data_IF_619221870553
#
_entry.id   IF_619221870553
#
_cell.length_a   1.000
_cell.length_b   1.000
_cell.length_c   1.000
_cell.angle_alpha   90.00
_cell.angle_beta   90.00
_cell.angle_gamma   90.00
#
_symmetry.space_group_name_H-M   'P 1'
#
loop_
_entity.id
_entity.type
_entity.pdbx_description
1 polymer ?
#
# COMPACT_ATOMS: atom_id res chain seq x y z
N UNK A 1 6.71 12.71 -46.38
CA UNK A 1 5.41 13.49 -46.13
C UNK A 1 4.37 12.72 -45.99
N UNK A 2 3.38 12.53 -44.61
CA UNK A 2 2.23 11.54 -44.47
C UNK A 2 1.26 12.33 -45.17
N UNK A 3 0.63 12.20 -46.00
CA UNK A 3 -0.74 12.75 -46.72
C UNK A 3 -1.80 13.15 -45.56
N UNK A 4 -1.57 14.08 -45.90
CA UNK A 4 -2.87 14.88 -44.57
C UNK A 4 -4.55 13.86 -44.76
N UNK A 5 -4.73 13.50 -45.97
CA UNK A 5 -5.88 12.63 -46.12
C UNK A 5 -5.79 11.39 -45.20
N UNK A 6 -4.61 10.84 -45.07
CA UNK A 6 -4.39 9.01 -44.43
C UNK A 6 -4.69 10.01 -43.02
N UNK A 7 -4.48 10.59 -42.36
CA UNK A 7 -5.32 10.84 -41.06
C UNK A 7 -6.35 11.03 -41.11
N UNK A 8 -7.41 12.06 -41.68
CA UNK A 8 -8.94 12.36 -41.63
C UNK A 8 -9.41 10.50 -41.68
N UNK A 9 -9.07 9.11 -42.27
CA UNK A 9 -9.45 7.95 -42.78
C UNK A 9 -9.00 7.24 -41.45
N UNK A 10 -7.49 7.51 -40.93
CA UNK A 10 -7.45 7.02 -39.23
C UNK A 10 -8.25 7.46 -38.50
N UNK A 11 -8.97 8.78 -37.98
CA UNK A 11 -9.50 8.93 -36.92
C UNK A 11 -10.82 8.57 -37.70
N UNK A 12 -11.68 8.76 -38.40
CA UNK A 12 -12.95 8.57 -38.41
C UNK A 12 -13.20 6.61 -38.41
N UNK A 13 -11.92 5.23 -38.34
CA UNK A 13 -11.85 4.61 -38.34
C UNK A 13 -12.15 4.19 -36.97
N UNK A 14 -11.31 5.04 -35.74
CA UNK A 14 -11.36 4.73 -34.21
C UNK A 14 -12.75 5.64 -33.85
N UNK A 15 -13.73 6.17 -34.37
CA UNK A 15 -14.88 6.35 -33.86
C UNK A 15 -16.11 5.45 -34.74
N UNK A 16 -16.00 4.77 -35.29
CA UNK A 16 -16.46 3.42 -35.55
C UNK A 16 -17.20 2.86 -34.25
N UNK A 17 -18.99 2.16 -34.62
CA UNK A 17 -19.25 1.92 -33.18
C UNK A 17 -19.08 0.68 -32.58
N UNK A 18 -18.10 -0.39 -33.49
CA UNK A 18 -17.36 -1.59 -33.12
C UNK A 18 -16.39 -1.44 -31.88
N UNK A 19 -15.64 -0.07 -31.76
CA UNK A 19 -14.84 -0.09 -31.10
C UNK A 19 -15.30 0.03 -29.47
N UNK A 20 -16.76 0.70 -29.32
CA UNK A 20 -17.53 0.81 -28.78
C UNK A 20 -17.96 0.25 -27.64
N UNK A 21 -18.12 -1.16 -28.25
CA UNK A 21 -18.26 -2.33 -27.77
C UNK A 21 -16.82 -2.79 -27.51
N UNK A 22 -16.25 -3.06 -28.01
CA UNK A 22 -15.16 -3.37 -27.18
C UNK A 22 -14.51 -2.97 -26.14
N UNK A 23 -14.54 -1.27 -26.28
CA UNK A 23 -14.30 -0.69 -25.04
C UNK A 23 -15.25 -0.54 -23.54
N UNK A 24 -16.30 -0.96 -24.08
CA UNK A 24 -17.93 -1.23 -22.95
C UNK A 24 -17.07 -3.09 -22.11
N UNK A 25 -16.64 -3.70 -23.01
CA UNK A 25 -16.21 -4.85 -22.31
C UNK A 25 -14.70 -5.29 -21.88
N UNK A 26 -13.80 -4.53 -22.07
CA UNK A 26 -12.62 -4.05 -21.33
C UNK A 26 -13.08 -3.16 -19.83
N UNK A 27 -13.92 -2.46 -19.98
CA UNK A 27 -14.24 -1.47 -18.51
C UNK A 27 -15.03 -2.32 -17.73
N UNK A 28 -15.93 -3.36 -18.58
CA UNK A 28 -16.64 -4.17 -17.23
C UNK A 28 -15.94 -5.64 -16.95
N UNK A 29 -14.82 -5.76 -17.39
CA UNK A 29 -13.49 -7.06 -16.65
C UNK A 29 -12.60 -6.22 -15.83
N UNK A 30 -12.25 -4.67 -16.17
CA UNK A 30 -12.25 -4.34 -15.01
C UNK A 30 -12.48 -4.22 -14.10
N UNK A 31 -13.47 -4.21 -13.78
CA UNK A 31 -14.84 -3.67 -12.73
C UNK A 31 -14.62 -4.59 -11.74
N UNK A 32 -15.03 -5.96 -12.52
CA UNK A 32 -15.12 -7.46 -11.83
C UNK A 32 -13.34 -7.70 -11.21
N UNK A 33 -12.76 -7.92 -11.41
CA UNK A 33 -11.16 -7.71 -11.55
C UNK A 33 -11.46 -6.90 -9.96
N UNK A 34 -11.74 -5.88 -10.21
CA UNK A 34 -11.37 -4.49 -8.94
C UNK A 34 -12.37 -4.87 -7.68
N UNK A 35 -13.28 -6.14 -7.92
CA UNK A 35 -14.44 -6.19 -6.95
C UNK A 35 -14.09 -7.19 -6.38
N UNK A 36 -13.36 -8.42 -6.81
CA UNK A 36 -12.56 -9.54 -7.02
C UNK A 36 -12.01 -9.46 -5.77
N UNK A 37 -10.51 -8.17 -6.07
CA UNK A 37 -9.72 -7.87 -5.34
C UNK A 37 -10.06 -7.37 -3.81
N UNK A 38 -11.19 -6.17 -4.00
CA UNK A 38 -11.81 -5.98 -2.75
C UNK A 38 -12.03 -7.05 -1.85
N UNK A 39 -12.73 -8.05 -2.47
CA UNK A 39 -13.19 -9.45 -1.68
C UNK A 39 -12.59 -10.09 -0.86
N UNK A 40 -10.65 -10.19 -1.59
CA UNK A 40 -9.81 -10.89 -1.13
C UNK A 40 -9.25 -9.75 -0.46
N UNK A 41 -9.29 -8.62 0.12
CA UNK A 41 -8.40 -7.73 0.92
C UNK A 41 -9.59 -7.26 2.00
N UNK A 42 -11.01 -7.74 1.86
CA UNK A 42 -11.39 -7.24 2.99
C UNK A 42 -11.75 -8.08 4.68
N UNK A 43 -10.71 -8.91 3.77
CA UNK A 43 -10.79 -10.37 5.32
C UNK A 43 -8.88 -10.26 5.07
N UNK A 44 -8.12 -8.84 4.57
CA UNK A 44 -6.92 -9.17 4.91
C UNK A 44 -6.01 -10.02 6.37
N UNK A 45 -5.54 -10.66 6.52
CA UNK A 45 -4.96 -11.55 7.26
C UNK A 45 -4.60 -10.27 8.34
N UNK A 46 -5.09 -10.22 9.84
CA UNK A 46 -4.90 -8.90 10.64
C UNK A 46 -3.22 -9.70 11.64
N UNK A 47 -2.24 -8.76 11.91
CA UNK A 47 -1.59 -9.36 12.81
C UNK A 47 -1.45 -8.91 13.74
N UNK A 48 -0.83 -9.04 14.59
CA UNK A 48 -0.71 -8.65 15.91
C UNK A 48 0.83 -7.73 16.11
N UNK A 49 0.70 -6.28 16.32
CA UNK A 49 1.25 -5.82 16.30
C UNK A 49 2.72 -5.94 17.40
N UNK A 50 2.45 -6.61 18.15
CA UNK A 50 3.38 -6.49 19.07
C UNK A 50 4.08 -7.95 19.45
N UNK A 51 3.68 -9.09 18.36
CA UNK A 51 4.24 -10.48 18.55
C UNK A 51 4.14 -10.63 16.84
N UNK A 52 3.52 -10.05 15.97
CA UNK A 52 3.06 -10.72 14.81
C UNK A 52 2.98 -11.83 14.41
N UNK A 53 2.20 -12.86 15.54
CA UNK A 53 0.96 -13.40 14.74
C UNK A 53 0.01 -13.25 14.41
N UNK A 54 -0.35 -14.18 13.19
CA UNK A 54 -1.73 -13.82 12.89
C UNK A 54 -2.62 -13.86 12.86
N UNK A 55 -3.92 -13.54 13.06
CA UNK A 55 -5.34 -14.06 13.29
C UNK A 55 -5.74 -15.60 12.38
N UNK A 56 -5.18 -16.63 13.14
CA UNK A 56 -5.83 -17.78 12.60
C UNK A 56 -7.36 -18.01 12.89
N UNK A 57 -7.95 -18.86 12.02
CA UNK A 57 -9.39 -18.93 11.96
C UNK A 57 -10.23 -19.30 13.40
N UNK A 58 -9.50 -19.96 14.30
CA UNK A 58 -10.02 -20.79 15.72
C UNK A 58 -10.37 -19.89 16.81
N UNK A 59 -8.73 -19.14 16.93
CA UNK A 59 -8.67 -19.04 18.53
C UNK A 59 -7.79 -17.81 18.81
N UNK A 60 -7.48 -16.90 17.45
CA UNK A 60 -6.38 -15.58 17.93
C UNK A 60 -7.21 -14.89 17.12
N UNK A 61 -8.42 -14.14 18.17
CA UNK A 61 -8.99 -12.86 17.66
C UNK A 61 -8.51 -12.12 18.48
N UNK A 62 -7.72 -10.77 17.28
CA UNK A 62 -6.82 -9.23 17.66
C UNK A 62 -8.02 -8.57 17.99
N UNK A 63 -7.53 -7.87 19.46
CA UNK A 63 -8.26 -6.81 19.52
C UNK A 63 -7.80 -5.78 19.26
N UNK A 64 -8.55 -4.95 18.63
CA UNK A 64 -8.12 -3.44 18.05
C UNK A 64 -7.84 -2.39 18.67
N UNK A 65 -7.17 -1.86 19.18
CA UNK A 65 -6.91 -0.03 19.84
C UNK A 65 -8.01 0.69 19.91
N UNK A 66 -9.07 0.77 20.68
CA UNK A 66 -9.99 2.07 20.54
C UNK A 66 -9.65 3.42 20.45
N UNK A 67 -8.78 3.55 20.80
CA UNK A 67 -7.86 4.83 20.32
C UNK A 67 -7.58 4.96 18.81
N UNK A 68 -7.14 4.05 18.47
CA UNK A 68 -6.95 4.26 16.83
C UNK A 68 -7.49 3.70 15.83
N UNK A 69 -9.06 2.83 16.65
CA UNK A 69 -9.98 2.94 16.23
C UNK A 69 -11.18 4.36 15.48
N UNK A 70 -10.96 5.06 16.32
CA UNK A 70 -11.60 5.83 16.56
C UNK A 70 -10.91 7.29 15.51
N UNK A 71 -9.83 7.17 15.51
CA UNK A 71 -8.96 8.28 14.90
C UNK A 71 -7.74 8.25 13.82
N UNK A 72 -8.09 6.54 13.43
CA UNK A 72 -6.83 6.58 12.13
C UNK A 72 -7.22 6.07 11.20
N UNK A 73 -8.26 5.59 11.12
CA UNK A 73 -8.36 4.37 9.62
C UNK A 73 -7.90 3.16 9.98
N UNK A 74 -6.68 3.20 10.42
CA UNK A 74 -5.81 1.68 10.33
C UNK A 74 -5.61 1.34 11.94
N UNK A 75 -6.64 0.99 12.26
CA UNK A 75 -6.29 -0.10 13.94
C UNK A 75 -5.01 -0.76 13.84
N UNK A 76 -4.98 -0.45 15.06
CA UNK A 76 -3.78 -1.21 15.66
C UNK A 76 -4.54 -2.19 15.93
N UNK A 77 -3.15 -3.93 16.31
CA UNK A 77 -4.60 -4.97 16.19
C UNK A 77 -3.39 -5.67 17.61
N UNK A 78 -3.93 -6.63 18.34
CA UNK A 78 -3.12 -7.12 19.33
C UNK A 78 -3.78 -8.83 19.86
N UNK A 79 -3.41 -9.58 19.91
CA UNK A 79 -3.88 -10.79 20.27
C UNK A 79 -4.11 -10.63 22.12
N UNK A 80 -3.15 -9.75 23.03
CA UNK A 80 -3.40 -9.79 24.01
C UNK A 80 -3.12 -8.17 24.61
N UNK A 81 -3.62 -7.65 26.24
CA UNK A 81 -3.54 -6.94 26.70
C UNK A 81 -1.74 -6.96 26.93
N UNK A 82 -1.15 -8.27 26.82
CA UNK A 82 0.54 -7.87 27.35
C UNK A 82 1.65 -7.66 25.98
N UNK A 83 0.75 -7.98 24.84
CA UNK A 83 1.01 -7.24 23.45
C UNK A 83 0.80 -6.12 23.58
N UNK A 84 0.16 -5.27 23.59
CA UNK A 84 -0.43 -3.78 23.21
C UNK A 84 0.30 -3.56 24.67
N UNK A 85 0.89 -3.57 25.86
CA UNK A 85 1.69 -2.94 26.81
C UNK A 85 3.35 -3.13 26.65
N UNK A 86 3.57 -4.24 25.83
CA UNK A 86 4.51 -4.22 25.04
C UNK A 86 5.62 -3.21 23.89
N UNK A 87 4.35 -2.87 23.34
CA UNK A 87 4.38 -2.11 22.20
C UNK A 87 3.51 -0.62 22.81
N UNK A 88 3.11 -0.45 23.71
CA UNK A 88 2.67 0.80 24.66
C UNK A 88 3.52 2.22 23.91
N UNK A 89 5.32 2.23 24.62
CA UNK A 89 6.02 2.83 24.65
C UNK A 89 6.35 3.84 23.20
N UNK A 90 6.10 2.88 21.97
CA UNK A 90 6.26 3.45 20.59
C UNK A 90 4.96 4.01 20.08
N UNK A 91 3.98 2.76 20.40
CA UNK A 91 2.59 3.12 19.77
C UNK A 91 1.95 4.02 20.40
N UNK A 92 2.30 4.85 21.41
CA UNK A 92 1.85 6.11 22.26
C UNK A 92 1.92 7.19 21.58
N UNK A 93 2.91 7.25 20.98
CA UNK A 93 3.58 8.56 20.03
C UNK A 93 2.54 8.65 18.46
N UNK A 94 1.58 7.97 18.17
CA UNK A 94 0.86 7.61 17.66
C UNK A 94 -0.98 7.29 17.99
N UNK A 95 -0.40 6.76 18.69
CA UNK A 95 -2.06 6.24 19.08
C UNK A 95 -3.28 7.59 19.52
N UNK A 96 -3.82 7.63 18.51
CA UNK A 96 -5.09 8.95 18.89
C UNK A 96 -4.46 9.89 18.03
N UNK A 97 -3.70 10.04 16.95
CA UNK A 97 -3.51 11.01 16.25
C UNK A 97 -4.36 11.65 15.54
N UNK A 98 -4.79 12.75 15.08
CA UNK A 98 -5.35 13.08 13.84
C UNK A 98 -4.68 12.62 12.18
N UNK A 99 -5.48 11.55 11.34
CA UNK A 99 -4.63 11.51 10.16
C UNK A 99 -4.38 12.38 9.35
N UNK A 100 -3.89 13.78 9.62
CA UNK A 100 -3.79 14.96 8.67
C UNK A 100 -2.41 15.04 8.21
N UNK A 101 -1.59 14.50 9.68
CA UNK A 101 -0.28 14.80 9.39
C UNK A 101 1.04 13.41 9.09
N UNK A 102 0.46 12.41 9.29
CA UNK A 102 1.49 10.81 10.26
C UNK A 102 1.48 10.10 9.31
N UNK A 103 0.75 10.00 7.82
CA UNK A 103 0.98 9.36 7.01
C UNK A 103 2.05 9.00 5.77
N UNK A 104 3.03 10.33 6.30
CA UNK A 104 4.22 10.68 5.35
C UNK A 104 5.05 9.61 6.14
N UNK A 105 5.28 9.57 7.47
CA UNK A 105 6.56 9.23 8.08
C UNK A 105 6.16 7.61 8.07
N UNK A 106 4.92 6.58 8.05
CA UNK A 106 5.00 5.43 8.46
C UNK A 106 4.77 4.36 7.15
N UNK A 107 4.75 4.86 6.04
CA UNK A 107 5.07 4.17 4.47
C UNK A 107 6.66 4.22 4.76
N UNK A 108 7.61 4.57 4.94
CA UNK A 108 9.25 4.33 4.80
C UNK A 108 9.49 3.73 6.32
N UNK A 109 9.03 3.50 7.55
CA UNK A 109 9.46 2.60 9.12
C UNK A 109 8.89 1.43 8.53
N UNK A 110 8.15 0.83 7.08
CA UNK A 110 7.62 -0.30 7.72
C UNK A 110 9.06 -1.45 6.83
N UNK A 111 9.90 -1.81 7.30
CA UNK A 111 10.92 -2.79 6.99
C UNK A 111 9.71 -3.84 5.76
N UNK A 112 10.12 -3.37 4.34
CA UNK A 112 9.60 -4.50 3.21
C UNK A 112 9.91 -5.77 3.28
N UNK A 113 9.22 -6.55 4.45
CA UNK A 113 9.50 -7.80 4.47
C UNK A 113 8.91 -8.50 2.65
N UNK A 114 10.37 -8.05 1.66
CA UNK A 114 10.07 -9.54 0.84
C UNK A 114 10.46 -10.89 1.13
N UNK A 115 9.14 -11.24 0.60
CA UNK A 115 9.13 -13.15 1.29
C UNK A 115 9.67 -14.22 0.58
N UNK A 116 10.41 -13.63 -0.49
CA UNK A 116 11.24 -14.59 -1.17
C UNK A 116 12.61 -14.46 -0.52
N UNK A 117 12.82 -16.05 0.56
CA UNK A 117 13.69 -16.22 1.30
C UNK A 117 14.40 -15.27 2.88
N UNK A 118 13.56 -15.91 3.50
CA UNK A 118 14.57 -16.90 4.68
C UNK A 118 15.29 -15.71 5.65
N UNK A 119 15.66 -14.70 5.47
CA UNK A 119 17.07 -13.44 5.66
C UNK A 119 16.04 -12.26 6.38
N UNK A 120 15.78 -12.14 7.76
CA UNK A 120 15.78 -10.94 8.52
C UNK A 120 17.21 -10.43 8.70
N UNK A 121 17.46 -9.18 7.60
CA UNK A 121 18.25 -8.16 8.16
C UNK A 121 18.04 -7.29 8.68
N UNK A 122 18.65 -7.09 9.89
CA UNK A 122 18.03 -5.93 10.72
C UNK A 122 19.07 -5.22 10.28
N UNK A 123 18.65 -3.85 9.89
CA UNK A 123 20.07 -2.90 9.52
C UNK A 123 20.24 -2.32 11.12
N UNK A 124 21.52 -2.64 11.24
CA UNK A 124 22.25 -2.35 12.39
C UNK A 124 22.35 -0.69 12.30
N UNK A 125 21.40 -0.10 13.58
CA UNK A 125 21.09 1.38 13.43
C UNK A 125 22.51 2.32 14.18
N UNK A 126 23.53 1.89 13.87
CA UNK A 126 24.65 3.37 13.92
C UNK A 126 25.48 3.50 12.46
N UNK A 127 25.28 4.67 12.11
CA UNK A 127 26.02 5.32 10.76
C UNK A 127 25.14 5.91 9.53
N UNK A 128 24.26 7.18 9.77
CA UNK A 128 23.13 7.43 8.97
C UNK A 128 23.52 9.14 9.57
N UNK A 129 24.76 9.59 9.68
CA UNK A 129 24.62 11.14 9.25
C UNK A 129 25.69 11.41 8.36
N UNK A 130 25.70 11.91 7.62
CA UNK A 130 27.03 12.94 6.63
C UNK A 130 26.58 11.94 5.42
N UNK A 131 25.53 12.00 4.29
CA UNK A 131 26.16 12.53 2.75
C UNK A 131 24.94 12.95 2.26
N UNK A 132 24.43 14.10 2.73
CA UNK A 132 23.60 14.79 1.80
C UNK A 132 24.66 15.14 0.69
N UNK A 133 25.38 14.48 -0.27
CA UNK A 133 25.93 15.38 -1.66
C UNK A 133 24.70 15.01 -2.88
N UNK A 134 24.76 16.05 -3.45
CA UNK A 134 23.98 15.89 -4.88
C UNK A 134 24.63 15.06 -5.85
N UNK A 135 23.73 14.29 -6.26
CA UNK A 135 23.72 14.03 -7.61
C UNK A 135 22.92 14.66 -8.78
N UNK A 136 22.70 15.70 -9.49
CA UNK A 136 21.81 15.76 -10.33
C UNK A 136 22.28 14.77 -11.81
N UNK A 137 21.14 14.21 -11.96
CA UNK A 137 21.67 14.16 -13.73
C UNK A 137 21.01 14.46 -14.25
N UNK A 138 21.91 15.24 -15.00
CA UNK A 138 21.87 15.76 -16.59
C UNK A 138 21.77 14.60 -17.21
N UNK A 139 20.50 14.71 -18.51
CA UNK A 139 20.78 14.04 -19.80
C UNK A 139 21.60 14.13 -20.61
N UNK A 140 22.10 13.21 -21.33
CA UNK A 140 23.11 13.19 -22.67
C UNK A 140 22.13 13.94 -23.67
N UNK A 141 23.34 14.76 -24.54
CA UNK A 141 23.09 14.26 -25.95
C UNK A 141 24.36 14.30 -26.79
N UNK A 142 24.29 13.36 -27.49
CA UNK A 142 25.66 12.92 -28.84
C UNK A 142 26.77 12.81 -28.55
#
# INVERSE_FOLDING_TARGET
MCDEASLVLYEKRLWSGEDKAALKKISKKFQTEAALAKRSSARGRRVCDGCRKASDEEDNLLHACAGCMKRLGVPAYYCSRACQKKTWKTHKLICGQDNGVTMLFYQELRPKVCRRAGQIISPRLEETHSLFVRHQCREDPI
#
